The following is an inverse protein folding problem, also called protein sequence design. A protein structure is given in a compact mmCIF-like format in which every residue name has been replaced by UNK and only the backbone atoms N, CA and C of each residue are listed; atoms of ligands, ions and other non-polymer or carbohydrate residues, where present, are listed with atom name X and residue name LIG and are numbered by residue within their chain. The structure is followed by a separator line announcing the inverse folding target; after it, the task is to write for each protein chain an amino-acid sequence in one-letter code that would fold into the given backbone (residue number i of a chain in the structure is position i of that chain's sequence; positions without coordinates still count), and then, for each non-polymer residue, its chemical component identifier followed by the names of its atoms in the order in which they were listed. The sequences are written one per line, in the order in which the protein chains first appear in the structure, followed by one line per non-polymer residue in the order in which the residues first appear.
data_IF_909886039638
#
_entry.id   IF_909886039638
#
_cell.length_a   1.000
_cell.length_b   1.000
_cell.length_c   1.000
_cell.angle_alpha   90.00
_cell.angle_beta   90.00
_cell.angle_gamma   90.00
#
_symmetry.space_group_name_H-M   'P 1'
#
loop_
_entity.id
_entity.type
_entity.pdbx_description
1 polymer ?
#
# COMPACT_ATOMS: atom_id res chain seq x y z
N UNK A 1 19.71 -14.65 6.04
CA UNK A 1 19.47 -15.81 5.28
C UNK A 1 18.06 -15.38 4.56
N UNK A 2 18.02 -14.81 3.43
CA UNK A 2 17.08 -14.52 2.08
C UNK A 2 16.03 -15.23 2.68
N UNK A 3 14.94 -14.49 3.31
CA UNK A 3 13.40 -15.35 3.20
C UNK A 3 12.50 -14.78 2.28
N UNK A 4 12.01 -15.39 0.78
CA UNK A 4 11.28 -15.33 0.22
C UNK A 4 10.00 -15.61 0.62
N UNK A 5 8.87 -14.31 0.84
CA UNK A 5 7.79 -14.59 1.20
C UNK A 5 6.82 -13.63 -0.07
N UNK A 6 5.48 -13.72 -0.63
CA UNK A 6 5.01 -13.35 -1.27
C UNK A 6 3.19 -13.83 -0.85
N UNK A 7 2.96 -13.13 -0.61
CA UNK A 7 1.18 -13.13 0.23
C UNK A 7 0.31 -12.08 -0.88
N UNK A 8 -0.91 -12.55 -1.55
CA UNK A 8 -1.92 -11.72 -2.10
C UNK A 8 -3.10 -12.17 -1.48
N UNK A 9 -3.60 -10.82 -0.79
CA UNK A 9 -4.94 -10.66 -0.39
C UNK A 9 -5.92 -9.63 -0.94
N UNK A 10 -7.11 -9.52 -0.74
CA UNK A 10 -8.08 -8.38 -1.60
C UNK A 10 -9.10 -8.23 0.06
N UNK A 11 -9.16 -7.08 -0.16
CA UNK A 11 -10.32 -5.86 0.93
C UNK A 11 -11.54 -5.74 0.22
N UNK A 12 -12.61 -5.79 0.97
CA UNK A 12 -13.99 -5.61 0.79
C UNK A 12 -14.18 -4.47 1.30
N UNK A 13 -15.54 -3.93 1.13
CA UNK A 13 -16.17 -2.62 1.19
C UNK A 13 -16.26 -2.19 2.64
N UNK A 14 -15.50 -0.74 3.04
CA UNK A 14 -15.12 -0.24 4.45
C UNK A 14 -13.99 -1.11 5.25
N UNK A 15 -13.22 -1.48 4.16
CA UNK A 15 -11.67 -2.01 4.68
C UNK A 15 -10.48 -0.71 4.12
N UNK A 16 -11.10 -0.44 2.89
CA UNK A 16 -9.93 0.75 2.18
C UNK A 16 -9.33 1.93 3.30
N UNK A 17 -10.72 2.68 3.62
CA UNK A 17 -10.01 3.76 4.83
C UNK A 17 -9.63 3.10 5.89
N UNK A 18 -9.47 1.85 6.96
CA UNK A 18 -8.88 1.59 7.98
C UNK A 18 -7.78 1.06 7.39
N UNK A 19 -7.35 0.53 6.42
CA UNK A 19 -6.34 -0.39 6.23
C UNK A 19 -4.88 1.07 5.38
N UNK A 20 -5.70 1.98 4.94
CA UNK A 20 -4.47 2.92 4.52
C UNK A 20 -3.62 3.74 5.73
N UNK A 21 -4.72 3.66 6.93
CA UNK A 21 -4.65 4.65 7.55
C UNK A 21 -3.33 3.89 8.63
N UNK A 22 -3.50 2.37 8.85
CA UNK A 22 -2.94 1.52 9.23
C UNK A 22 -1.37 1.26 8.44
N UNK A 23 -1.41 1.06 7.23
CA UNK A 23 0.25 1.17 6.77
C UNK A 23 0.68 1.96 6.28
N UNK A 24 -0.03 3.62 6.80
CA UNK A 24 0.63 4.87 6.67
C UNK A 24 0.86 5.09 8.50
N UNK A 25 0.49 4.43 8.84
CA UNK A 25 0.25 4.43 10.38
C UNK A 25 0.10 6.11 11.28
N UNK A 26 -1.40 6.05 10.79
CA UNK A 26 -2.12 7.33 10.72
C UNK A 26 -3.37 7.52 11.57
N UNK A 27 -3.80 8.62 12.16
CA UNK A 27 -5.09 8.07 13.11
C UNK A 27 -5.12 7.48 14.71
N UNK A 28 -5.80 6.17 14.63
CA UNK A 28 -5.30 5.12 15.86
C UNK A 28 -4.28 4.78 15.77
N UNK A 29 -3.27 4.72 14.64
CA UNK A 29 -2.02 4.00 14.08
C UNK A 29 -0.99 4.78 14.41
N UNK A 30 -1.18 6.23 14.89
CA UNK A 30 0.28 7.39 14.85
C UNK A 30 1.13 6.62 15.80
N UNK A 31 1.07 5.85 16.54
CA UNK A 31 2.24 5.02 17.19
C UNK A 31 3.05 4.33 16.35
N UNK A 32 2.73 3.79 15.00
CA UNK A 32 3.66 2.86 14.17
C UNK A 32 4.33 4.18 13.26
N UNK A 33 3.71 5.53 13.27
CA UNK A 33 4.67 6.41 12.07
C UNK A 33 5.96 6.20 11.82
N UNK A 34 6.61 5.80 13.36
CA UNK A 34 8.25 5.59 13.46
C UNK A 34 8.90 4.50 13.18
N UNK A 35 7.78 2.97 12.61
CA UNK A 35 8.07 2.04 11.94
C UNK A 35 7.85 2.84 10.18
N UNK A 36 7.38 3.39 9.30
CA UNK A 36 7.18 3.53 8.43
C UNK A 36 8.48 4.32 8.21
N UNK A 37 9.10 3.76 6.51
CA UNK A 37 10.87 3.78 6.84
C UNK A 37 10.57 4.48 5.03
N UNK A 38 9.30 4.05 4.34
CA UNK A 38 9.14 4.60 3.44
C UNK A 38 7.79 4.57 2.85
N UNK A 39 6.96 5.59 1.56
CA UNK A 39 6.07 5.69 1.18
C UNK A 39 5.68 6.16 -0.39
N UNK A 40 4.78 5.11 -0.84
CA UNK A 40 4.82 5.60 -2.29
C UNK A 40 3.42 5.73 -2.95
N UNK A 41 2.93 6.31 -3.69
CA UNK A 41 1.19 6.57 -4.29
C UNK A 41 1.18 6.78 -5.40
N UNK A 42 0.61 5.95 -6.84
CA UNK A 42 -0.09 6.86 -7.91
C UNK A 42 -1.73 7.02 -7.33
N UNK A 43 -2.27 8.18 -7.24
CA UNK A 43 -2.98 8.42 -7.25
C UNK A 43 -3.77 9.53 -8.26
N UNK A 44 -5.58 9.45 -8.77
CA UNK A 44 -5.82 10.29 -9.42
C UNK A 44 -5.57 11.63 -8.94
N UNK A 45 -5.37 12.29 -10.00
CA UNK A 45 -5.49 13.75 -9.83
C UNK A 45 -6.75 14.52 -8.89
N UNK A 46 -7.55 14.12 -9.10
CA UNK A 46 -8.52 14.25 -8.15
C UNK A 46 -8.42 14.53 -6.22
N UNK A 47 -7.57 13.65 -6.03
CA UNK A 47 -7.12 13.50 -4.58
C UNK A 47 -5.93 13.62 -4.28
N UNK A 48 -6.08 14.39 -2.97
CA UNK A 48 -5.02 14.85 -2.15
C UNK A 48 -4.12 14.66 -1.56
N UNK A 49 -4.99 13.53 -1.07
CA UNK A 49 -4.39 12.07 -0.09
C UNK A 49 -4.51 10.81 -0.60
N UNK A 50 -3.60 9.57 0.16
CA UNK A 50 -4.23 8.55 -0.21
C UNK A 50 -5.39 8.01 0.56
N UNK A 51 -5.55 8.64 1.63
CA UNK A 51 -6.73 8.49 2.42
C UNK A 51 -7.89 8.69 1.87
N UNK A 52 -8.44 9.64 1.23
CA UNK A 52 -8.83 10.29 0.48
C UNK A 52 -9.43 9.79 -0.38
N UNK A 53 -8.27 8.48 -1.23
CA UNK A 53 -9.15 7.56 -2.65
C UNK A 53 -9.62 6.90 -2.38
N UNK A 54 -9.21 5.97 -0.94
CA UNK A 54 -9.49 4.51 -0.29
C UNK A 54 -10.71 4.40 0.52
N UNK A 55 -10.98 5.88 0.86
CA UNK A 55 -12.47 6.11 1.52
C UNK A 55 -13.79 6.62 0.33
N UNK A 56 -13.06 7.46 -0.34
CA UNK A 56 -14.19 7.66 -1.66
C UNK A 56 -14.00 5.89 -2.26
N UNK A 57 -13.38 5.27 -2.77
CA UNK A 57 -13.32 3.56 -2.82
C UNK A 57 -14.21 2.61 -2.48
N UNK A 58 -13.93 3.21 -1.00
CA UNK A 58 -14.85 2.34 -0.09
C UNK A 58 -16.74 3.17 -0.38
N UNK A 59 -16.75 4.36 -0.31
CA UNK A 59 -17.88 4.48 -0.86
C UNK A 59 -18.92 4.62 -1.81
N UNK A 60 -17.79 4.31 -2.99
CA UNK A 60 -18.62 4.17 -4.39
C UNK A 60 -18.44 2.84 -4.92
N UNK A 61 -17.72 1.86 -4.38
CA UNK A 61 -17.54 0.49 -4.63
C UNK A 61 -19.36 -0.21 -4.23
N UNK A 62 -19.61 -1.58 -4.90
CA UNK A 62 -21.08 -2.35 -3.93
C UNK A 62 -20.96 -2.75 -3.20
N UNK A 63 -21.90 -3.16 -2.84
CA UNK A 63 -22.06 -3.67 -1.05
C UNK A 63 -21.25 -4.46 -0.82
N UNK A 64 -20.51 -5.77 -1.87
CA UNK A 64 -20.02 -6.71 -1.49
C UNK A 64 -19.31 -6.80 -2.63
N UNK A 65 -18.55 -5.54 -3.18
CA UNK A 65 -17.27 -5.01 -4.29
C UNK A 65 -15.91 -5.33 -3.41
N UNK A 66 -14.88 -5.22 -3.92
CA UNK A 66 -13.49 -5.83 -3.69
C UNK A 66 -12.72 -4.32 -4.04
N UNK A 67 -12.50 -3.67 -2.62
CA UNK A 67 -11.71 -2.50 -3.17
C UNK A 67 -10.38 -2.07 -3.29
N UNK A 68 -9.86 -3.20 -2.72
CA UNK A 68 -7.98 -3.57 -2.64
C UNK A 68 -7.86 -4.76 -3.31
N UNK A 69 -6.65 -4.99 -4.26
CA UNK A 69 -6.03 -6.25 -3.99
C UNK A 69 -4.74 -5.48 -3.08
N UNK A 70 -4.21 -6.42 -2.49
CA UNK A 70 -3.16 -6.30 -1.22
C UNK A 70 -1.94 -7.10 -1.86
N UNK A 71 -1.05 -6.73 -1.89
CA UNK A 71 0.44 -7.61 -2.16
C UNK A 71 1.91 -7.31 -0.98
N UNK A 72 1.73 -8.18 -0.11
CA UNK A 72 2.52 -8.34 1.15
C UNK A 72 3.64 -9.32 0.60
N UNK A 73 4.93 -8.52 0.53
CA UNK A 73 6.39 -9.05 -0.19
C UNK A 73 6.96 -8.74 1.20
N UNK A 74 7.83 -9.92 1.36
CA UNK A 74 9.70 -9.43 2.34
C UNK A 74 10.64 -9.55 1.59
N UNK A 75 10.67 -8.12 2.22
CA UNK A 75 12.36 -7.26 1.46
C UNK A 75 14.03 -7.78 2.54
N UNK A 76 14.57 -8.12 1.49
CA UNK A 76 15.62 -9.15 2.45
C UNK A 76 16.69 -8.02 3.29
N UNK A 77 17.33 -8.69 4.30
CA UNK A 77 17.11 -7.96 5.55
C UNK A 77 19.13 -7.52 5.09
N UNK A 78 19.61 -8.58 4.35
CA UNK A 78 20.92 -8.31 3.88
C UNK A 78 21.28 -6.87 3.20
N UNK A 79 20.12 -6.25 2.33
CA UNK A 79 20.36 -5.39 1.79
C UNK A 79 19.57 -3.87 2.40
N UNK A 80 20.83 -2.72 2.27
CA UNK A 80 20.28 -1.65 2.63
C UNK A 80 18.97 -0.91 2.36
N UNK A 81 18.29 0.07 3.01
CA UNK A 81 17.43 0.00 3.58
C UNK A 81 16.72 1.20 1.77
N UNK A 82 17.85 2.06 1.23
CA UNK A 82 17.89 2.50 0.04
C UNK A 82 18.01 1.05 -1.02
N UNK A 83 18.21 0.28 -1.08
CA UNK A 83 18.33 -0.98 -2.07
C UNK A 83 17.19 -1.67 -2.04
N UNK A 84 16.67 -1.81 -0.76
CA UNK A 84 15.46 -2.45 -0.21
C UNK A 84 13.94 -1.41 -1.17
N UNK A 85 14.27 0.04 -0.80
CA UNK A 85 13.39 0.93 -1.79
C UNK A 85 13.36 1.00 -3.10
N UNK A 86 14.64 0.78 -3.95
CA UNK A 86 14.93 0.24 -5.17
C UNK A 86 14.16 -0.78 -5.49
N UNK A 87 14.48 -1.76 -4.61
CA UNK A 87 13.86 -3.05 -5.48
C UNK A 87 12.38 -2.90 -5.47
N UNK A 88 11.87 -2.67 -4.36
CA UNK A 88 10.42 -2.37 -4.72
C UNK A 88 9.69 -1.58 -5.55
N UNK A 89 10.15 -0.23 -5.57
CA UNK A 89 9.64 0.68 -6.73
C UNK A 89 10.54 0.10 -8.42
N UNK A 90 11.07 -0.71 -8.58
CA UNK A 90 11.32 -1.66 -9.72
C UNK A 90 9.96 -2.94 -9.99
N UNK A 91 9.57 -3.30 -8.71
CA UNK A 91 8.66 -4.60 -8.71
C UNK A 91 7.30 -3.78 -8.98
N UNK A 92 6.75 -2.05 -8.60
CA UNK A 92 5.80 -1.71 -8.64
C UNK A 92 5.89 -1.62 -10.13
N UNK A 93 6.75 -0.73 -10.84
CA UNK A 93 6.58 -0.49 -12.26
C UNK A 93 6.85 -2.05 -13.10
N UNK A 94 7.49 -3.11 -12.73
CA UNK A 94 7.39 -4.09 -13.49
C UNK A 94 5.89 -4.75 -13.60
N UNK A 95 5.23 -4.66 -12.45
CA UNK A 95 3.92 -5.45 -11.79
C UNK A 95 2.47 -4.45 -12.26
N UNK A 96 2.58 -3.22 -12.00
CA UNK A 96 1.72 -2.46 -12.08
C UNK A 96 1.61 -1.82 -13.69
N UNK A 97 2.92 -1.92 -13.82
CA UNK A 97 3.19 -0.41 -15.52
C UNK A 97 2.25 0.28 -15.31
N UNK A 98 2.21 0.88 -14.26
CA UNK A 98 1.44 2.74 -14.44
C UNK A 98 -0.26 2.92 -14.74
N UNK A 99 -0.43 1.46 -14.79
CA UNK A 99 -1.82 1.03 -14.80
C UNK A 99 -2.83 1.23 -13.34
N UNK A 100 -2.44 1.34 -12.18
CA UNK A 100 -3.25 0.85 -11.14
C UNK A 100 -3.11 2.38 -10.44
N UNK A 101 -3.87 2.61 -9.24
CA UNK A 101 -3.55 3.62 -8.59
C UNK A 101 -3.54 2.82 -7.20
N UNK A 102 -2.49 2.98 -5.96
CA UNK A 102 -1.69 2.48 -5.30
C UNK A 102 -1.20 2.99 -4.29
N UNK A 103 -0.75 2.90 -3.05
CA UNK A 103 -0.36 2.97 -1.78
C UNK A 103 0.10 1.98 -1.52
N UNK A 104 1.60 1.99 -1.04
CA UNK A 104 2.75 1.34 -0.45
C UNK A 104 3.42 2.40 0.56
N UNK A 105 3.67 0.75 1.30
CA UNK A 105 4.97 1.45 2.53
C UNK A 105 5.78 0.12 2.91
N UNK A 106 6.59 0.73 3.40
CA UNK A 106 7.95 0.08 4.00
C UNK A 106 8.01 0.28 5.54
#
# INVERSE_FOLDING_TARGET
MANYHLNISYGRVGKGGPHIDYILGQNKYANKETEIKYTNHNLPNWCKSPKEFWVAADDNERINGTVYKEIRISLPNELSHEKNIELLNEFIDTILEGKYHYSVSI
#
